data_IF_451812772754
#
_entry.id   IF_451812772754
#
_cell.length_a   1.000
_cell.length_b   1.000
_cell.length_c   1.000
_cell.angle_alpha   90.00
_cell.angle_beta   90.00
_cell.angle_gamma   90.00
#
_symmetry.space_group_name_H-M   'P 1'
#
loop_
_entity.id
_entity.type
_entity.pdbx_description
1 polymer ?
#
# COMPACT_ATOMS: atom_id res chain seq x y z
N UNK A 1 8.40 4.75 24.27
CA UNK A 1 8.01 4.84 22.40
C UNK A 1 7.19 5.69 22.25
N UNK A 2 7.24 7.01 21.16
CA UNK A 2 6.31 7.90 20.70
C UNK A 2 5.60 7.07 20.22
N UNK A 3 4.15 7.47 20.81
CA UNK A 3 2.90 7.30 20.64
C UNK A 3 1.79 7.66 19.43
N UNK A 4 2.75 8.47 18.41
CA UNK A 4 2.34 9.21 17.50
C UNK A 4 2.91 9.29 16.27
N UNK A 5 3.36 9.59 15.02
CA UNK A 5 4.13 9.74 14.07
C UNK A 5 3.46 11.08 13.41
N UNK A 6 4.70 11.81 13.27
CA UNK A 6 4.18 13.57 13.31
C UNK A 6 4.60 13.56 11.54
N UNK A 7 3.72 13.81 10.39
CA UNK A 7 3.79 14.58 9.52
C UNK A 7 3.22 15.80 9.19
N UNK A 8 3.89 16.60 8.30
CA UNK A 8 3.74 17.85 7.77
C UNK A 8 2.19 18.53 8.47
N UNK A 9 1.60 17.89 7.70
CA UNK A 9 -0.08 18.13 7.60
C UNK A 9 -0.96 17.51 8.67
N UNK A 10 -0.54 16.09 9.15
CA UNK A 10 -1.28 15.84 10.07
C UNK A 10 -0.75 14.44 10.52
N UNK A 11 -0.51 14.01 11.65
CA UNK A 11 -0.53 13.10 12.99
C UNK A 11 -1.44 11.80 12.73
N UNK A 12 0.02 10.54 12.99
CA UNK A 12 -0.92 9.25 12.92
C UNK A 12 -0.77 8.76 14.24
N UNK A 13 -1.93 8.36 14.91
CA UNK A 13 -1.29 7.68 16.16
C UNK A 13 -1.06 6.24 15.72
N UNK A 14 0.02 5.22 16.49
CA UNK A 14 0.97 4.39 16.29
C UNK A 14 0.82 3.45 17.61
N UNK A 15 -0.48 3.43 18.12
CA UNK A 15 -0.20 2.35 19.21
C UNK A 15 -0.52 0.89 19.42
N UNK A 16 -1.66 0.57 18.72
CA UNK A 16 -2.26 -0.79 18.52
C UNK A 16 -2.06 -1.42 17.13
N UNK A 17 -1.93 -0.94 16.31
CA UNK A 17 -1.77 -1.40 14.92
C UNK A 17 -0.90 -2.45 14.85
N UNK A 18 -1.28 -3.66 14.21
CA UNK A 18 -0.01 -4.44 14.26
C UNK A 18 1.31 -3.98 13.78
N UNK A 19 0.91 -3.41 12.09
CA UNK A 19 1.73 -2.53 11.80
C UNK A 19 2.18 -1.44 11.83
N UNK A 20 3.64 -0.96 12.62
CA UNK A 20 3.50 0.65 12.61
C UNK A 20 3.84 1.11 11.39
N UNK A 21 3.68 2.85 11.59
CA UNK A 21 4.36 3.55 10.43
C UNK A 21 5.99 3.09 9.84
N UNK A 22 5.95 2.98 8.77
CA UNK A 22 7.11 2.34 7.97
C UNK A 22 7.71 2.77 6.87
N UNK A 23 8.56 2.33 6.60
CA UNK A 23 9.25 2.99 5.30
C UNK A 23 8.91 2.59 3.84
N UNK A 24 7.88 1.55 4.35
CA UNK A 24 7.38 0.88 2.89
C UNK A 24 5.92 1.53 2.53
N UNK A 25 5.46 1.61 3.82
CA UNK A 25 4.10 2.34 3.85
C UNK A 25 4.30 4.15 3.14
N UNK A 26 5.07 4.74 3.77
CA UNK A 26 5.76 6.38 3.24
C UNK A 26 5.88 6.02 1.29
N UNK A 27 6.81 4.94 1.53
CA UNK A 27 7.31 4.80 -0.13
C UNK A 27 5.95 4.74 -0.93
N UNK A 28 4.94 3.56 -1.16
CA UNK A 28 3.81 3.65 -1.55
C UNK A 28 2.97 4.98 -2.19
N UNK A 29 2.58 5.75 -0.05
CA UNK A 29 1.68 6.04 -0.54
C UNK A 29 2.17 7.58 -1.31
N UNK A 30 3.59 7.99 -0.98
CA UNK A 30 4.26 9.30 -1.82
C UNK A 30 4.76 8.52 -3.39
N UNK A 31 4.67 7.75 -3.57
CA UNK A 31 5.24 7.16 -5.36
C UNK A 31 4.08 6.30 -6.44
N UNK A 32 3.02 5.74 -5.47
CA UNK A 32 1.72 5.37 -6.35
C UNK A 32 1.74 6.85 -7.32
N UNK A 33 1.28 5.87 -8.83
CA UNK A 33 0.52 6.33 -9.37
C UNK A 33 -0.84 7.37 -9.46
N UNK A 34 -1.13 8.70 -8.66
CA UNK A 34 -3.03 8.83 -8.73
C UNK A 34 -3.29 9.97 -9.73
N UNK A 35 -4.33 10.01 -10.23
CA UNK A 35 -4.80 10.57 -11.28
C UNK A 35 -6.02 11.74 -10.40
N UNK A 36 -6.01 13.18 -10.89
CA UNK A 36 -7.09 13.90 -10.52
C UNK A 36 -8.71 13.35 -11.03
N UNK A 37 -8.62 12.68 -11.89
CA UNK A 37 -10.26 11.60 -11.82
C UNK A 37 -10.36 10.66 -11.04
N UNK A 38 -9.36 10.57 -10.24
CA UNK A 38 -9.59 9.36 -9.60
C UNK A 38 -10.58 9.56 -7.99
N UNK A 39 -11.71 9.22 -8.05
CA UNK A 39 -12.83 9.37 -7.36
C UNK A 39 -12.96 8.47 -6.39
N UNK A 40 -12.99 6.87 -6.39
CA UNK A 40 -13.23 5.86 -5.49
C UNK A 40 -12.28 4.99 -5.21
N UNK A 41 -11.45 4.93 -3.88
CA UNK A 41 -10.31 4.23 -3.97
C UNK A 41 -10.41 3.38 -2.39
N UNK A 42 -9.09 2.27 -2.87
CA UNK A 42 -9.39 1.61 -1.38
C UNK A 42 -8.23 0.92 -1.13
N UNK A 43 -7.86 0.89 0.30
CA UNK A 43 -6.71 0.93 0.97
C UNK A 43 -7.06 -0.96 1.67
N UNK A 44 -5.80 -1.86 0.80
CA UNK A 44 -6.32 -2.97 1.66
C UNK A 44 -5.23 -3.60 2.48
N UNK A 45 -5.41 -3.93 3.95
CA UNK A 45 -4.63 -3.95 5.25
C UNK A 45 -4.20 -2.70 5.85
N UNK A 46 -5.11 -1.88 5.99
CA UNK A 46 -4.56 -0.27 6.05
C UNK A 46 -3.70 0.18 7.01
N UNK A 47 -3.79 -0.94 8.24
CA UNK A 47 -3.21 -0.49 9.38
C UNK A 47 -3.78 0.72 10.34
N UNK A 48 -2.60 1.66 10.51
CA UNK A 48 -2.69 2.95 10.86
C UNK A 48 -3.25 3.80 9.82
N UNK A 49 -3.99 3.31 8.68
CA UNK A 49 -4.28 4.41 8.21
C UNK A 49 -3.18 5.48 7.18
N UNK A 50 -2.35 5.38 7.52
CA UNK A 50 -0.48 6.51 6.84
C UNK A 50 -0.79 6.07 5.71
N UNK A 51 -1.32 5.01 4.86
CA UNK A 51 -0.91 5.37 3.10
C UNK A 51 -2.42 6.16 2.77
N UNK A 52 -3.85 5.98 3.38
CA UNK A 52 -4.74 6.42 2.98
C UNK A 52 -4.69 7.80 3.32
N UNK A 53 -4.21 8.53 4.26
CA UNK A 53 -3.97 9.93 4.62
C UNK A 53 -2.88 10.19 3.72
N UNK A 54 -2.09 9.63 3.37
CA UNK A 54 -1.07 10.05 2.24
C UNK A 54 -1.39 10.56 0.59
N UNK A 55 -2.32 9.75 1.05
CA UNK A 55 -3.80 9.57 -0.73
C UNK A 55 -4.24 10.50 -0.75
N UNK A 56 -4.70 10.78 0.79
CA UNK A 56 -6.27 11.75 0.36
C UNK A 56 -5.41 13.38 0.56
N UNK A 57 -4.28 13.50 1.02
CA UNK A 57 -3.27 14.32 0.55
C UNK A 57 -3.12 15.10 -0.67
N UNK A 58 -2.81 14.13 -1.07
CA UNK A 58 -2.13 14.07 -2.83
C UNK A 58 -3.22 14.14 -4.06
N UNK A 59 -4.86 14.20 -3.06
CA UNK A 59 -5.44 14.23 -4.02
C UNK A 59 -6.56 15.66 -3.29
N UNK A 60 -6.42 16.14 -2.48
CA UNK A 60 -6.99 17.36 -1.74
C UNK A 60 -8.32 18.04 -2.99
N UNK A 61 -7.51 18.64 -3.90
CA UNK A 61 -7.98 19.35 -4.80
C UNK A 61 -9.19 18.93 -5.57
N UNK A 62 -9.22 17.18 -6.16
CA UNK A 62 -10.25 16.48 -6.14
C UNK A 62 -10.93 15.76 -5.50
N UNK A 63 -10.91 15.85 -4.06
CA UNK A 63 -11.72 15.16 -3.12
C UNK A 63 -12.30 14.05 -3.53
N UNK A 64 -11.55 12.82 -3.33
CA UNK A 64 -11.43 11.39 -3.48
C UNK A 64 -11.98 10.80 -2.09
N UNK A 65 -13.27 9.84 -2.06
CA UNK A 65 -13.52 9.17 -0.98
C UNK A 65 -12.68 8.12 -1.31
N UNK A 66 -11.75 7.39 0.13
CA UNK A 66 -10.75 6.61 -0.13
C UNK A 66 -11.61 5.50 1.31
N UNK A 67 -12.25 4.57 1.06
CA UNK A 67 -12.16 3.04 1.83
C UNK A 67 -10.81 2.20 2.12
N UNK A 68 -10.84 2.34 3.65
CA UNK A 68 -9.93 1.56 3.78
C UNK A 68 -10.28 0.13 5.10
N UNK A 69 -9.92 -0.76 4.49
CA UNK A 69 -9.99 -2.06 5.11
C UNK A 69 -9.04 -2.39 5.87
N UNK A 70 -9.33 -3.46 6.84
CA UNK A 70 -8.58 -4.26 7.63
C UNK A 70 -9.11 -5.49 8.23
N UNK A 71 -8.32 -6.43 8.48
CA UNK A 71 -8.88 -7.65 9.54
C UNK A 71 -9.03 -7.49 10.75
N UNK A 72 -7.74 -6.69 11.21
CA UNK A 72 -7.75 -6.51 12.36
C UNK A 72 -8.32 -5.45 13.07
N UNK A 73 -9.14 -5.81 14.04
CA UNK A 73 -10.50 -4.89 14.59
C UNK A 73 -9.61 -3.24 15.28
N UNK A 74 -8.44 -3.53 15.92
CA UNK A 74 -7.01 -2.73 16.48
C UNK A 74 -6.71 -1.63 15.68
N UNK A 75 -6.39 -2.27 14.82
CA UNK A 75 -6.16 -1.82 13.45
C UNK A 75 -7.11 -0.46 12.86
N UNK A 76 -8.17 -1.31 12.08
CA UNK A 76 -9.29 -0.31 12.07
C UNK A 76 -9.71 0.72 12.90
N UNK A 77 -9.91 0.12 13.94
CA UNK A 77 -10.15 1.69 14.82
C UNK A 77 -9.18 2.43 14.99
N UNK A 78 -8.03 2.35 14.94
CA UNK A 78 -6.55 3.23 14.58
C UNK A 78 -7.06 4.23 13.63
N UNK A 79 -6.70 3.43 12.65
CA UNK A 79 -7.12 4.12 11.61
C UNK A 79 -8.34 4.89 11.18
N UNK A 80 -9.35 4.42 11.85
CA UNK A 80 -10.83 5.66 11.99
C UNK A 80 -10.73 7.21 12.92
N UNK A 81 -9.36 6.63 14.01
CA UNK A 81 -9.44 7.57 15.05
C UNK A 81 -8.27 8.75 14.05
N UNK A 82 -7.64 8.00 13.44
CA UNK A 82 -6.11 8.98 12.92
C UNK A 82 -7.21 9.77 11.20
N UNK A 83 -7.81 9.21 10.78
CA UNK A 83 -8.75 9.80 9.65
C UNK A 83 -10.03 10.62 10.38
N UNK A 84 -10.32 10.53 11.50
CA UNK A 84 -11.23 12.00 12.24
C UNK A 84 -10.30 12.58 12.29
N UNK A 85 -9.48 12.61 13.10
CA UNK A 85 -7.99 13.53 13.24
C UNK A 85 -7.58 14.62 12.07
N UNK A 86 -8.05 13.81 11.27
CA UNK A 86 -7.25 14.81 9.78
C UNK A 86 -8.10 15.47 9.03
N UNK A 87 -7.00 16.64 8.63
CA UNK A 87 -8.00 17.73 7.60
C UNK A 87 -8.79 16.85 6.45
N UNK A 88 -9.07 15.54 6.06
CA UNK A 88 -9.82 14.88 4.70
C UNK A 88 -11.04 13.76 5.92
N UNK A 89 -11.13 14.15 6.79
CA UNK A 89 -12.00 13.28 7.55
C UNK A 89 -13.11 12.76 6.83
N UNK A 90 -14.18 13.73 6.19
CA UNK A 90 -15.12 13.54 4.97
C UNK A 90 -14.84 12.68 4.52
N UNK A 91 -13.69 12.66 3.65
CA UNK A 91 -13.12 11.75 2.59
C UNK A 91 -12.61 10.22 2.78
N UNK A 92 -12.55 10.27 4.04
CA UNK A 92 -11.31 8.72 4.70
C UNK A 92 -12.78 7.87 5.44
N UNK A 93 -12.47 6.52 5.48
CA UNK A 93 -13.66 5.90 6.02
C UNK A 93 -12.82 4.60 6.40
N UNK A 94 -12.58 4.10 7.66
CA UNK A 94 -11.92 2.76 7.54
C UNK A 94 -13.50 1.79 7.95
N UNK A 95 -12.82 0.61 7.91
CA UNK A 95 -14.17 -0.90 7.58
C UNK A 95 -13.21 -2.02 8.38
N UNK A 96 -13.38 -2.25 9.53
CA UNK A 96 -12.85 -3.47 10.35
C UNK A 96 -13.97 -4.67 9.32
N UNK A 97 -12.91 -5.13 8.47
CA UNK A 97 -13.59 -6.93 7.37
C UNK A 97 -12.53 -7.35 6.89
N UNK A 98 -12.08 -8.53 6.65
CA UNK A 98 -11.46 -9.47 6.07
C UNK A 98 -12.11 -9.46 4.42
N UNK A 99 -10.81 -9.38 3.77
CA UNK A 99 -11.07 -9.03 2.20
C UNK A 99 -12.08 -9.70 1.70
N UNK A 100 -11.65 -11.15 1.94
CA UNK A 100 -13.13 -11.97 1.51
C UNK A 100 -14.26 -11.67 1.79
N UNK A 101 -15.01 -11.17 3.06
CA UNK A 101 -15.97 -11.08 3.51
C UNK A 101 -16.55 -9.55 3.01
N UNK A 102 -15.72 -8.47 2.41
CA UNK A 102 -15.79 -7.22 1.43
C UNK A 102 -16.45 -7.26 1.14
N UNK A 103 -17.58 -6.68 0.53
CA UNK A 103 -18.73 -6.79 -0.17
C UNK A 103 -18.84 -4.73 -0.98
N UNK A 104 -18.20 -4.76 -2.10
CA UNK A 104 -17.99 -2.98 -2.61
C UNK A 104 -19.59 -2.98 -3.17
N UNK A 105 -20.07 -1.66 -2.99
CA UNK A 105 -21.14 -1.08 -3.34
C UNK A 105 -20.25 -0.25 -5.23
N UNK A 106 -19.53 -0.77 -5.35
CA UNK A 106 -19.12 0.38 -6.39
C UNK A 106 -17.58 -0.08 -6.64
N UNK A 107 -17.11 0.07 -8.06
CA UNK A 107 -15.53 -0.41 -8.15
C UNK A 107 -15.22 1.38 -7.90
N UNK A 108 -13.61 0.76 -8.00
CA UNK A 108 -12.44 1.64 -7.22
C UNK A 108 -11.78 2.02 -8.99
N UNK A 109 -11.28 3.12 -9.20
CA UNK A 109 -10.16 3.90 -9.77
C UNK A 109 -8.95 3.38 -9.48
N UNK A 110 -8.94 3.09 -8.25
CA UNK A 110 -7.30 2.84 -7.32
C UNK A 110 -7.87 2.00 -6.31
N UNK A 111 -6.48 0.49 -6.31
CA UNK A 111 -6.73 -0.06 -5.19
C UNK A 111 -4.93 -0.17 -4.94
N UNK A 112 -4.96 0.34 -3.50
CA UNK A 112 -3.43 0.06 -3.37
C UNK A 112 -3.38 -0.92 -1.53
N UNK A 113 -2.22 -1.37 -1.81
CA UNK A 113 -2.10 -2.20 -0.02
C UNK A 113 -0.57 -2.13 -0.22
N UNK A 114 -0.23 -2.55 1.03
CA UNK A 114 1.28 -2.92 1.81
C UNK A 114 1.04 -4.18 2.27
N UNK A 115 1.10 -5.51 1.64
CA UNK A 115 0.44 -6.62 2.45
C UNK A 115 1.83 -6.98 3.24
N UNK A 116 1.88 -7.62 4.58
CA UNK A 116 2.51 -8.14 5.14
C UNK A 116 3.36 -9.28 4.40
N UNK A 117 4.28 -9.10 4.99
CA UNK A 117 5.36 -10.47 3.81
C UNK A 117 5.92 -11.42 4.95
N UNK A 118 5.38 -12.64 4.33
CA UNK A 118 5.38 -13.78 4.90
C UNK A 118 7.03 -14.26 4.62
N UNK A 119 8.22 -14.11 5.12
CA UNK A 119 9.49 -14.74 4.56
C UNK A 119 9.05 -16.27 4.68
N UNK A 120 8.72 -16.60 3.62
CA UNK A 120 8.76 -18.27 2.91
C UNK A 120 10.50 -19.10 3.03
N UNK A 121 11.36 -18.07 3.20
CA UNK A 121 12.47 -18.86 3.73
C UNK A 121 13.45 -19.01 4.79
N UNK A 122 12.28 -18.52 5.75
CA UNK A 122 13.53 -18.89 7.19
C UNK A 122 12.72 -19.56 8.38
N UNK A 123 11.29 -20.09 7.83
CA UNK A 123 10.48 -21.14 8.80
C UNK A 123 10.70 -22.72 8.91
N UNK A 124 10.26 -22.83 9.56
CA UNK A 124 10.43 -24.52 10.08
C UNK A 124 9.10 -25.16 9.84
N UNK A 125 9.38 -26.48 9.02
CA UNK A 125 8.08 -27.03 8.87
C UNK A 125 6.66 -26.51 9.91
N UNK A 126 6.63 -26.65 10.78
CA UNK A 126 5.98 -26.41 12.31
C UNK A 126 5.50 -25.49 12.03
N UNK A 127 6.34 -24.37 11.84
CA UNK A 127 5.75 -22.87 11.78
C UNK A 127 4.84 -22.47 10.59
N UNK A 128 5.36 -23.19 9.36
CA UNK A 128 4.46 -23.34 8.36
C UNK A 128 2.79 -23.56 8.69
N UNK A 129 2.99 -24.98 9.14
CA UNK A 129 1.87 -25.24 9.93
C UNK A 129 0.85 -24.87 10.42
N UNK A 130 1.77 -23.94 11.27
CA UNK A 130 0.93 -23.03 12.34
C UNK A 130 0.29 -21.60 11.74
N UNK A 131 0.69 -21.07 10.52
CA UNK A 131 0.51 -20.04 10.03
C UNK A 131 -0.69 -20.88 8.47
N UNK A 132 -0.14 -21.97 7.78
CA UNK A 132 -1.60 -22.88 7.29
C UNK A 132 -2.91 -22.48 8.08
N UNK A 133 -2.88 -23.01 9.40
CA UNK A 133 -3.76 -23.37 9.97
C UNK A 133 -4.90 -21.62 10.49
N UNK A 134 -4.05 -20.21 10.75
CA UNK A 134 -4.68 -18.97 10.66
C UNK A 134 -4.88 -18.88 8.86
N UNK A 135 -5.85 -19.08 8.72
CA UNK A 135 -6.74 -18.63 7.06
C UNK A 135 -7.07 -17.28 7.05
N UNK A 136 -6.20 -16.44 7.60
CA UNK A 136 -6.53 -15.30 7.61
C UNK A 136 -5.79 -14.24 7.31
N UNK A 137 -4.41 -14.96 6.37
CA UNK A 137 -3.44 -14.12 6.07
C UNK A 137 -3.44 -13.46 4.62
N UNK A 138 -3.49 -12.26 4.22
CA UNK A 138 -4.09 -11.48 3.29
C UNK A 138 -2.90 -12.42 1.73
N UNK A 139 -3.36 -12.68 0.88
CA UNK A 139 -2.19 -13.39 -0.19
C UNK A 139 -2.25 -12.28 -1.03
N UNK A 140 -1.32 -12.12 -2.29
CA UNK A 140 -1.31 -11.31 -3.39
C UNK A 140 -2.40 -11.88 -4.36
N UNK A 141 -2.41 -13.08 -4.48
CA UNK A 141 -3.41 -13.90 -5.38
C UNK A 141 -4.90 -13.15 -4.86
N UNK A 142 -5.33 -12.85 -3.66
CA UNK A 142 -6.46 -12.63 -3.25
C UNK A 142 -6.68 -11.37 -3.44
N UNK A 143 -5.81 -10.11 -3.16
CA UNK A 143 -5.62 -9.38 -3.63
C UNK A 143 -5.65 -8.67 -5.28
N UNK A 144 -5.40 -9.72 -6.14
CA UNK A 144 -5.08 -9.32 -7.80
C UNK A 144 -6.51 -10.46 -7.91
N UNK A 145 -7.02 -11.49 -7.40
CA UNK A 145 -8.40 -11.60 -7.36
C UNK A 145 -9.67 -10.29 -7.17
N UNK A 146 -9.87 -9.36 -6.13
CA UNK A 146 -10.38 -8.21 -5.80
C UNK A 146 -10.21 -7.66 -7.00
N UNK A 147 -9.41 -7.08 -7.26
CA UNK A 147 -9.01 -6.54 -7.87
C UNK A 147 -9.18 -6.51 -9.59
N UNK A 148 -9.24 -7.51 -9.65
CA UNK A 148 -9.63 -7.94 -10.79
C UNK A 148 -11.16 -7.90 -11.18
N UNK A 149 -12.01 -8.22 -10.51
CA UNK A 149 -13.20 -7.87 -9.96
C UNK A 149 -13.76 -6.08 -9.85
N UNK A 150 -13.21 -5.72 -9.35
CA UNK A 150 -13.68 -4.55 -8.33
C UNK A 150 -13.05 -3.47 -9.08
N UNK A 151 -11.96 -3.22 -9.87
CA UNK A 151 -11.76 -2.13 -10.92
C UNK A 151 -12.36 -1.65 -11.82
N UNK A 152 -12.15 -0.37 -11.70
CA UNK A 152 -13.22 0.43 -13.07
C UNK A 152 -12.24 -0.10 -14.43
N UNK A 153 -12.52 0.34 -15.25
CA UNK A 153 -11.69 -0.08 -17.00
C UNK A 153 -10.58 0.47 -17.12
N UNK A 154 -10.43 1.78 -16.20
CA UNK A 154 -8.99 2.37 -16.08
C UNK A 154 -8.41 2.28 -14.46
N UNK A 155 -9.04 1.53 -14.00
CA UNK A 155 -8.75 1.25 -13.06
C UNK A 155 -7.03 0.63 -12.33
N UNK A 156 -6.51 0.76 -11.66
CA UNK A 156 -4.94 0.61 -11.09
C UNK A 156 -5.05 0.08 -9.86
N UNK A 157 -4.08 -0.87 -9.67
CA UNK A 157 -3.72 -2.34 -8.49
C UNK A 157 -2.39 -1.03 -8.20
N UNK A 158 -2.03 -0.88 -7.03
CA UNK A 158 -0.75 -0.16 -6.49
C UNK A 158 -0.16 -1.21 -5.33
N UNK A 159 0.97 -2.09 -5.33
CA UNK A 159 1.20 -2.76 -4.23
C UNK A 159 2.59 -2.32 -4.31
N UNK A 160 3.44 -2.68 -2.65
CA UNK A 160 4.73 -2.84 -2.20
C UNK A 160 4.95 -3.96 -1.41
N UNK A 161 6.04 -4.70 -2.47
CA UNK A 161 6.51 -5.82 -1.84
C UNK A 161 7.84 -6.17 -1.82
N UNK A 162 8.33 -7.12 -0.95
CA UNK A 162 9.91 -7.45 -1.29
C UNK A 162 10.30 -7.65 -3.05
N UNK A 163 11.64 -7.45 -3.57
CA UNK A 163 11.91 -7.38 -4.51
C UNK A 163 12.01 -8.81 -5.32
N UNK A 164 12.36 -9.85 -4.43
CA UNK A 164 12.48 -11.10 -4.73
C UNK A 164 11.43 -11.93 -4.74
N UNK A 165 9.75 -11.33 -4.80
CA UNK A 165 9.17 -11.74 -5.02
C UNK A 165 8.43 -10.82 -6.53
N UNK A 166 9.42 -10.50 -7.06
CA UNK A 166 8.45 -9.45 -8.54
C UNK A 166 8.14 -10.89 -9.96
N UNK A 167 8.95 -11.98 -9.95
CA UNK A 167 8.79 -12.97 -10.80
C UNK A 167 7.46 -13.53 -10.55
N UNK A 168 6.61 -14.22 -9.47
CA UNK A 168 5.90 -14.58 -8.86
C UNK A 168 4.77 -13.58 -8.92
N UNK A 169 4.98 -12.29 -8.31
CA UNK A 169 3.65 -11.68 -8.52
C UNK A 169 3.15 -11.33 -9.47
N UNK A 170 4.30 -11.07 -10.69
CA UNK A 170 3.88 -11.01 -12.41
C UNK A 170 2.99 -12.01 -12.76
N UNK A 171 3.19 -12.94 -12.37
CA UNK A 171 3.00 -14.26 -13.01
C UNK A 171 1.61 -14.50 -12.49
N UNK A 172 1.23 -14.00 -10.93
CA UNK A 172 -0.06 -14.50 -10.34
C UNK A 172 -0.96 -12.93 -10.77
N UNK A 173 -0.57 -11.95 -11.20
CA UNK A 173 -1.18 -10.74 -11.99
C UNK A 173 -1.59 -10.89 -13.15
N UNK A 174 -0.77 -11.38 -14.03
CA UNK A 174 -1.33 -12.29 -15.37
C UNK A 174 -1.82 -13.16 -15.39
N UNK A 175 -2.44 -13.92 -14.48
CA UNK A 175 -3.65 -14.89 -14.05
C UNK A 175 -5.08 -14.23 -13.89
N UNK A 176 -5.12 -13.40 -13.54
CA UNK A 176 -6.23 -12.32 -12.81
C UNK A 176 -6.20 -11.32 -14.20
N UNK A 177 -5.24 -11.31 -15.39
CA UNK A 177 -5.73 -10.47 -16.57
C UNK A 177 -4.90 -9.34 -16.00
N UNK A 178 -4.32 -8.60 -15.43
CA UNK A 178 -3.68 -7.71 -15.00
C UNK A 178 -2.34 -7.36 -15.16
N UNK A 179 -1.96 -6.61 -15.54
CA UNK A 179 -0.66 -6.26 -16.70
C UNK A 179 0.01 -5.30 -15.33
N UNK A 180 1.57 -5.16 -15.75
CA UNK A 180 2.02 -4.17 -15.02
C UNK A 180 2.03 -3.21 -16.04
N UNK A 181 2.02 -2.11 -15.37
CA UNK A 181 2.64 -0.85 -16.63
C UNK A 181 3.98 0.41 -16.08
N UNK A 182 3.78 0.06 -14.52
CA UNK A 182 5.29 0.71 -13.41
C UNK A 182 5.28 -0.06 -12.67
N UNK A 183 7.20 -0.29 -12.58
CA UNK A 183 7.88 -0.88 -11.72
C UNK A 183 8.90 0.37 -11.17
N UNK A 184 8.57 0.21 -9.96
CA UNK A 184 10.05 0.78 -9.23
C UNK A 184 10.41 0.15 -8.35
N UNK A 185 11.65 0.18 -8.57
CA UNK A 185 12.49 -0.77 -7.64
C UNK A 185 13.81 -0.23 -6.56
N UNK A 186 13.26 -0.20 -5.38
CA UNK A 186 14.45 0.58 -4.11
C UNK A 186 14.86 -0.20 -3.66
N UNK A 187 16.20 0.57 -3.62
CA UNK A 187 17.25 0.34 -2.74
C UNK A 187 17.88 0.83 -1.67
N UNK A 188 18.60 0.53 -0.82
CA UNK A 188 19.09 1.86 0.71
C UNK A 188 19.94 2.55 -0.07
N UNK A 189 21.33 1.86 -1.45
CA UNK A 189 22.20 2.60 -1.65
C UNK A 189 22.65 2.10 -2.27
N UNK A 190 23.14 3.02 -3.72
CA UNK A 190 23.23 2.53 -5.12
C UNK A 190 24.47 1.28 -4.96
N UNK A 191 24.90 0.74 -4.40
CA UNK A 191 25.63 -0.48 -4.07
C UNK A 191 25.17 -1.96 -3.26
N UNK A 192 23.68 -1.40 -2.99
CA UNK A 192 22.91 -2.48 -2.40
C UNK A 192 21.73 -3.20 -3.46
N UNK A 193 21.57 -4.63 -3.24
CA UNK A 193 20.75 -5.18 -3.82
C UNK A 193 19.16 -4.10 -3.63
N UNK A 194 18.07 -4.10 -4.75
CA UNK A 194 16.88 -3.80 -4.49
C UNK A 194 16.06 -4.57 -2.99
N UNK A 195 15.80 -4.23 -2.38
CA UNK A 195 14.98 -4.54 -1.53
C UNK A 195 13.12 -4.72 -1.34
N UNK A 196 13.05 -3.89 -2.12
CA UNK A 196 11.51 -2.98 -2.40
C UNK A 196 11.18 -3.00 -3.97
N UNK A 197 9.89 -3.44 -4.75
CA UNK A 197 9.34 -3.22 -5.25
C UNK A 197 7.96 -2.35 -5.16
N UNK A 198 7.55 -0.99 -5.67
CA UNK A 198 6.25 -0.76 -5.80
C UNK A 198 5.81 -1.31 -7.87
N UNK A 199 5.05 -2.14 -7.63
CA UNK A 199 4.51 -2.49 -8.74
C UNK A 199 2.90 -1.87 -9.17
N UNK A 200 2.82 -0.98 -10.16
CA UNK A 200 1.56 -0.98 -10.65
C UNK A 200 1.09 -1.74 -12.08
N UNK A 201 -0.52 -2.14 -11.52
CA UNK A 201 -0.88 -3.02 -12.81
C UNK A 201 -2.33 -2.30 -13.24
N UNK A 202 -2.70 -2.64 -14.32
CA UNK A 202 -3.96 -2.37 -14.81
C UNK A 202 -4.55 -3.16 -15.40
N UNK A 203 -5.58 -3.35 -16.82
CA UNK A 203 -6.19 -4.34 -17.23
C UNK A 203 -5.64 -4.31 -18.35
N UNK A 204 -4.50 -3.01 -19.28
CA UNK A 204 -3.99 -2.97 -20.53
C UNK A 204 -2.90 -3.40 -20.16
N UNK A 205 -2.31 -3.71 -21.62
CA UNK A 205 -1.06 -4.48 -21.92
C UNK A 205 -0.57 -2.86 -22.23
N UNK A 206 0.90 -2.69 -21.95
CA UNK A 206 1.78 -1.71 -22.70
C UNK A 206 2.88 -1.83 -22.19
N UNK A 207 3.70 -0.51 -22.65
CA UNK A 207 5.37 -0.92 -22.50
C UNK A 207 5.53 -0.49 -20.89
N UNK A 208 6.52 -1.38 -20.14
CA UNK A 208 6.28 -1.31 -18.55
C UNK A 208 7.13 -0.16 -18.06
N UNK A 209 7.21 0.99 -17.44
CA UNK A 209 7.90 2.12 -16.90
C UNK A 209 8.67 1.80 -15.57
N UNK A 210 10.06 1.46 -16.14
CA UNK A 210 10.70 0.64 -14.90
C UNK A 210 11.87 1.96 -14.70
N UNK A 211 11.84 2.22 -12.87
CA UNK A 211 12.40 3.20 -12.17
C UNK A 211 13.37 2.82 -11.28
N UNK A 212 14.08 3.29 -10.89
CA UNK A 212 15.38 2.89 -9.56
C UNK A 212 14.94 3.67 -8.87
N UNK A 213 14.61 3.94 -7.37
CA UNK A 213 14.72 4.69 -6.32
C UNK A 213 16.08 4.27 -5.42
N UNK A 214 17.03 5.31 -5.34
CA UNK A 214 17.90 5.05 -4.02
C UNK A 214 17.46 6.05 -2.84
N UNK A 215 17.63 5.41 -1.49
CA UNK A 215 17.19 5.90 -0.54
C UNK A 215 18.01 6.70 0.09
N UNK A 216 19.24 6.72 0.03
CA UNK A 216 20.49 6.63 0.85
C UNK A 216 21.60 7.45 0.32
N UNK A 217 22.22 8.64 0.19
CA UNK A 217 22.83 8.80 -0.40
C UNK A 217 24.01 9.71 0.63
N UNK A 218 25.82 9.61 0.62
CA UNK A 218 26.05 10.23 1.10
C UNK A 218 25.95 10.55 2.85
N UNK A 219 25.50 9.35 3.14
CA UNK A 219 25.40 9.25 5.14
C UNK A 219 23.86 10.08 5.15
N UNK A 220 23.02 10.64 4.17
CA UNK A 220 21.71 11.11 4.39
C UNK A 220 20.80 10.67 3.36
N UNK A 221 19.47 11.11 3.56
CA UNK A 221 18.54 10.73 2.61
C UNK A 221 19.09 11.52 1.30
N UNK A 222 18.83 10.29 -0.10
CA UNK A 222 18.95 11.44 -1.45
C UNK A 222 18.36 12.06 -1.56
N UNK A 223 18.28 12.76 -2.97
CA UNK A 223 17.90 13.65 -3.55
C UNK A 223 16.51 13.36 -3.84
N UNK A 224 16.68 12.52 -4.64
CA UNK A 224 15.23 11.53 -4.96
C UNK A 224 14.58 11.62 -4.00
N UNK A 225 14.80 10.94 -2.67
CA UNK A 225 13.95 10.21 -2.59
C UNK A 225 13.45 11.35 -0.86
N UNK A 226 14.46 12.64 -0.82
CA UNK A 226 14.09 13.85 0.12
C UNK A 226 13.01 14.63 -1.01
N UNK A 227 13.16 14.64 -2.27
CA UNK A 227 12.18 15.08 -3.09
C UNK A 227 10.30 14.44 -3.16
N UNK A 228 10.64 13.06 -3.07
CA UNK A 228 9.45 12.72 -3.48
C UNK A 228 8.57 12.69 -2.25
N UNK A 229 9.35 12.76 -0.62
CA UNK A 229 8.89 12.63 0.49
C UNK A 229 8.67 14.44 1.08
N UNK A 230 9.22 15.29 0.20
CA UNK A 230 8.98 16.53 0.82
C UNK A 230 7.76 16.87 1.43
N UNK A 231 6.31 16.50 1.01
CA UNK A 231 5.24 17.46 1.54
C UNK A 231 5.10 16.47 2.51
N UNK A 232 5.45 15.64 2.95
CA UNK A 232 5.25 14.84 4.16
C UNK A 232 5.92 14.55 5.03
N UNK A 233 7.14 14.47 5.34
CA UNK A 233 8.21 14.31 6.29
C UNK A 233 8.56 15.72 6.67
N UNK A 234 8.43 16.33 7.84
CA UNK A 234 9.22 17.44 8.59
C UNK A 234 10.55 17.92 8.19
#
# INVERSE_FOLDING_TARGET
>A
MESSFKFKRFEVENRKSALKVGTDAVLLGAAMTLRESDRFLLDIGTGTGVIALMVAQRLESSGPFIEAIDIDADSADEASRNFAASPWCGSLRAVNTALSDYVPDRQFDCIFSNPPYYDNSLRNPDEREAVARHTDSLSSADIFAFASEHLTGEGRLSLILPADSEKTLMRTAASFGLFPFRILRIRTTAAKPFKRLIAEFSRFREDVREDVLVLMQGGGRSPEYSKLTESFYL
#
